data_IF_915513820097
#
_entry.id   IF_915513820097
#
_cell.length_a   1.000
_cell.length_b   1.000
_cell.length_c   1.000
_cell.angle_alpha   90.00
_cell.angle_beta   90.00
_cell.angle_gamma   90.00
#
_symmetry.space_group_name_H-M   'P 1'
#
loop_
_entity.id
_entity.type
_entity.pdbx_description
1 polymer ?
#
# COMPACT_ATOMS: atom_id res chain seq x y z
N UNK A 1 -24.68 85.60 -23.32
CA UNK A 1 -24.06 84.06 -24.34
C UNK A 1 -22.77 84.01 -23.78
N UNK A 2 -22.68 83.23 -22.68
CA UNK A 2 -21.40 82.86 -22.13
C UNK A 2 -20.23 81.96 -22.77
N UNK A 3 -19.35 82.20 -23.37
CA UNK A 3 -18.37 81.66 -24.04
C UNK A 3 -17.76 80.84 -22.72
N UNK A 4 -17.76 79.41 -22.86
CA UNK A 4 -17.04 78.59 -22.23
C UNK A 4 -16.26 77.75 -23.01
N UNK A 5 -14.67 78.78 -23.19
CA UNK A 5 -13.43 78.47 -23.66
C UNK A 5 -13.19 77.16 -23.14
N UNK A 6 -12.77 76.18 -23.58
CA UNK A 6 -12.50 74.37 -23.19
C UNK A 6 -11.27 74.53 -23.05
N UNK A 7 -10.59 75.80 -22.36
CA UNK A 7 -9.28 76.14 -22.25
C UNK A 7 -8.59 75.10 -20.70
N UNK A 8 -10.10 75.08 -19.78
CA UNK A 8 -9.67 74.62 -18.27
C UNK A 8 -9.49 73.39 -17.96
N UNK A 9 -9.77 72.18 -18.95
CA UNK A 9 -10.28 71.22 -19.09
C UNK A 9 -8.73 69.98 -19.00
N UNK A 10 -7.33 70.74 -18.92
CA UNK A 10 -6.70 70.53 -18.53
C UNK A 10 -5.52 70.83 -17.44
N UNK A 11 -6.21 71.57 -16.69
CA UNK A 11 -5.37 72.18 -15.47
C UNK A 11 -5.00 71.00 -14.38
N UNK A 12 -4.35 70.82 -14.01
CA UNK A 12 -3.74 69.82 -13.30
C UNK A 12 -4.50 70.07 -12.05
N UNK A 13 -5.32 69.24 -11.10
CA UNK A 13 -5.94 69.35 -9.87
C UNK A 13 -5.13 69.58 -9.32
N UNK A 14 -4.94 70.74 -8.48
CA UNK A 14 -4.72 71.07 -7.29
C UNK A 14 -4.87 69.67 -6.07
N UNK A 15 -4.04 68.29 -6.44
CA UNK A 15 -3.96 67.45 -5.47
C UNK A 15 -3.76 67.54 -4.57
N UNK A 16 -4.17 67.51 -2.70
CA UNK A 16 -3.66 68.15 -1.91
C UNK A 16 -3.23 66.75 -1.48
N UNK A 17 -1.43 66.62 -1.48
CA UNK A 17 -0.83 65.82 -1.12
C UNK A 17 -0.86 65.16 -0.03
N UNK A 18 -1.63 65.08 0.63
CA UNK A 18 -2.31 64.56 2.02
C UNK A 18 -2.49 63.07 1.64
N UNK A 19 -3.12 62.99 0.38
CA UNK A 19 -4.00 62.16 -0.15
C UNK A 19 -2.69 61.27 -1.07
N UNK A 20 -1.88 61.46 -0.83
CA UNK A 20 -0.82 60.41 -1.68
C UNK A 20 -1.41 58.77 -0.81
N UNK A 21 -2.33 58.14 -1.62
CA UNK A 21 -2.48 56.50 -1.56
C UNK A 21 -1.35 56.22 -0.52
N UNK A 22 -1.74 56.17 0.53
CA UNK A 22 -0.36 55.23 1.73
C UNK A 22 -0.52 54.25 1.46
N UNK A 23 0.25 53.11 0.65
CA UNK A 23 -0.45 51.90 0.12
C UNK A 23 0.32 51.38 1.49
N UNK A 24 -0.80 50.83 2.77
CA UNK A 24 -0.87 49.98 3.63
C UNK A 24 -0.45 48.96 3.74
N UNK A 25 -0.22 48.67 2.49
CA UNK A 25 0.66 47.09 2.13
C UNK A 25 1.56 46.97 2.69
N UNK A 26 1.75 46.23 4.04
CA UNK A 26 3.31 45.84 4.78
C UNK A 26 3.90 45.32 3.26
N UNK A 27 4.92 45.92 3.06
CA UNK A 27 6.07 45.23 1.65
C UNK A 27 6.49 43.81 2.35
N UNK A 28 5.71 42.71 1.95
CA UNK A 28 6.04 41.31 2.00
C UNK A 28 7.55 40.67 1.31
N UNK A 29 8.21 40.10 1.65
CA UNK A 29 9.00 39.40 0.83
C UNK A 29 8.21 38.53 -0.08
N UNK A 30 8.67 38.13 -1.16
CA UNK A 30 8.33 37.35 -2.21
C UNK A 30 8.16 35.67 -1.65
N UNK A 31 8.76 35.17 -1.00
CA UNK A 31 8.53 34.42 0.08
C UNK A 31 7.04 34.09 0.95
N UNK A 32 7.47 35.54 1.44
CA UNK A 32 6.25 35.34 2.31
C UNK A 32 4.80 35.70 1.66
N UNK A 33 4.81 36.26 0.94
CA UNK A 33 3.51 36.24 0.05
C UNK A 33 3.27 35.47 -0.40
N UNK A 34 3.61 34.72 -1.03
CA UNK A 34 3.60 32.87 -1.46
C UNK A 34 3.10 32.19 -0.29
N UNK A 35 3.84 32.05 0.56
CA UNK A 35 3.63 31.00 2.23
C UNK A 35 2.00 31.56 2.16
N UNK A 36 1.77 33.35 2.38
CA UNK A 36 0.82 33.54 3.16
C UNK A 36 -0.56 33.32 2.22
N UNK A 37 -0.26 33.37 1.07
CA UNK A 37 -1.51 32.58 -0.39
C UNK A 37 -1.70 31.39 -0.71
N UNK A 38 -0.56 30.61 0.43
CA UNK A 38 -0.87 28.57 0.06
C UNK A 38 -1.45 28.61 1.58
N UNK A 39 -1.06 29.50 2.44
CA UNK A 39 -2.15 28.85 3.70
C UNK A 39 -3.80 29.31 3.45
N UNK A 40 -4.12 30.47 3.22
CA UNK A 40 -5.34 30.28 2.94
C UNK A 40 -6.21 29.75 2.05
N UNK A 41 -5.47 28.73 0.94
CA UNK A 41 -5.99 27.77 0.29
C UNK A 41 -5.72 26.09 0.36
N UNK A 42 -7.19 25.76 1.01
CA UNK A 42 -7.08 24.28 1.85
C UNK A 42 -6.93 23.49 0.96
N UNK A 43 -6.92 23.45 -0.12
CA UNK A 43 -6.54 22.50 -1.21
C UNK A 43 -5.08 22.51 -1.58
N UNK A 44 -4.75 23.33 -1.60
CA UNK A 44 -2.92 23.19 -1.69
C UNK A 44 -2.50 23.13 -0.35
N UNK A 45 -2.96 22.91 0.92
CA UNK A 45 -2.53 22.40 2.10
C UNK A 45 -3.04 20.92 2.21
N UNK A 46 -3.66 20.70 1.74
CA UNK A 46 -4.20 19.13 1.58
C UNK A 46 -3.30 18.46 0.53
N UNK A 47 -3.11 18.65 -0.59
CA UNK A 47 -1.95 18.62 -1.23
C UNK A 47 -0.21 18.35 -0.62
N UNK A 48 -0.13 19.42 0.14
CA UNK A 48 1.33 19.82 0.89
C UNK A 48 1.13 18.47 1.71
N UNK A 49 0.15 18.34 2.60
CA UNK A 49 0.81 17.29 3.13
C UNK A 49 0.17 15.58 3.32
N UNK A 50 -0.28 15.81 2.13
CA UNK A 50 -0.40 14.45 1.06
C UNK A 50 0.94 13.95 0.69
N UNK A 51 1.54 14.70 -0.17
CA UNK A 51 3.29 14.69 -0.35
C UNK A 51 4.04 14.81 0.57
N UNK A 52 4.07 15.47 1.91
CA UNK A 52 4.86 14.72 3.17
C UNK A 52 4.30 13.64 3.45
N UNK A 53 3.06 13.24 3.74
CA UNK A 53 3.37 11.80 4.05
C UNK A 53 3.60 11.04 3.04
N UNK A 54 3.72 10.91 1.86
CA UNK A 54 3.68 10.20 0.65
C UNK A 54 5.58 10.15 0.82
N UNK A 55 6.08 11.00 1.33
CA UNK A 55 7.77 11.26 1.40
C UNK A 55 8.70 10.54 3.16
N UNK A 56 7.24 10.67 4.09
CA UNK A 56 7.90 10.30 5.35
C UNK A 56 7.71 8.48 5.44
N UNK A 57 6.40 8.34 4.15
CA UNK A 57 6.33 6.96 3.89
C UNK A 57 7.42 6.28 3.16
N UNK A 58 7.79 6.45 2.34
CA UNK A 58 9.11 6.54 1.25
C UNK A 58 10.86 6.25 1.85
N UNK A 59 10.57 7.11 2.77
CA UNK A 59 11.59 7.12 3.71
C UNK A 59 12.04 6.60 5.04
N UNK A 60 10.53 6.69 5.80
CA UNK A 60 10.98 5.90 7.09
C UNK A 60 10.00 4.61 7.12
N UNK A 61 9.31 4.10 6.03
CA UNK A 61 8.74 3.32 6.01
C UNK A 61 9.45 1.89 5.89
N UNK A 62 10.29 2.12 5.03
CA UNK A 62 11.56 0.54 4.77
C UNK A 62 11.93 0.06 6.61
N UNK A 63 12.08 1.40 7.01
CA UNK A 63 12.70 0.82 8.71
C UNK A 63 11.90 0.14 9.27
N UNK A 64 10.03 -0.08 9.26
CA UNK A 64 9.56 -0.82 10.17
C UNK A 64 9.41 -1.88 9.29
N UNK A 65 9.90 -2.25 8.08
CA UNK A 65 9.26 -3.36 7.79
C UNK A 65 11.04 -4.53 7.84
N UNK A 66 10.24 -5.70 8.00
CA UNK A 66 12.01 -6.99 8.09
C UNK A 66 12.13 -7.42 6.86
N UNK A 67 11.42 -6.65 5.46
CA UNK A 67 11.92 -7.29 4.54
C UNK A 67 13.11 -6.78 3.54
N UNK A 68 13.53 -7.13 2.94
CA UNK A 68 14.55 -6.59 1.97
C UNK A 68 13.53 -6.29 0.54
N UNK A 69 13.64 -5.63 -0.48
CA UNK A 69 13.01 -5.22 -1.50
C UNK A 69 13.52 -5.76 -2.41
N UNK A 70 14.68 -6.29 -2.08
CA UNK A 70 15.26 -7.41 -2.99
C UNK A 70 15.45 -9.19 -3.38
N UNK A 71 15.08 -8.98 -2.04
CA UNK A 71 15.45 -10.40 -1.38
C UNK A 71 14.00 -11.53 -2.06
N UNK A 72 14.55 -12.43 -2.26
CA UNK A 72 13.12 -13.51 -3.40
C UNK A 72 12.72 -14.33 -2.57
N UNK A 73 11.93 -14.92 -2.41
CA UNK A 73 11.37 -16.22 -1.46
C UNK A 73 10.62 -16.93 -2.59
N UNK A 74 10.62 -17.81 -2.78
CA UNK A 74 10.02 -18.22 -4.13
C UNK A 74 8.97 -19.42 -3.28
N UNK A 75 8.69 -19.65 -1.98
CA UNK A 75 7.83 -20.25 -1.46
C UNK A 75 6.91 -19.77 -0.98
N UNK A 76 6.51 -17.85 -1.15
CA UNK A 76 5.19 -17.31 -0.81
C UNK A 76 5.52 -16.86 -1.76
N UNK A 77 4.99 -17.07 -3.22
CA UNK A 77 4.56 -16.64 -4.05
C UNK A 77 3.06 -16.29 -4.63
N UNK A 78 3.10 -15.06 -4.79
CA UNK A 78 1.59 -14.33 -5.20
C UNK A 78 1.10 -14.88 -4.03
N UNK A 79 0.94 -14.71 -2.99
CA UNK A 79 0.18 -14.65 -1.31
C UNK A 79 -0.62 -13.71 -0.87
N UNK A 80 -1.89 -13.78 -0.97
CA UNK A 80 -3.24 -12.73 -1.05
C UNK A 80 -2.52 -11.78 0.31
N UNK A 81 -3.10 -10.58 0.59
CA UNK A 81 -3.16 -9.89 2.41
C UNK A 81 -4.42 -10.58 2.96
N UNK A 82 -5.39 -11.37 1.82
CA UNK A 82 -6.56 -12.06 2.98
C UNK A 82 -6.46 -13.44 2.25
N UNK A 83 -5.92 -13.96 3.04
CA UNK A 83 -5.77 -15.86 2.65
C UNK A 83 -7.17 -16.44 2.87
N UNK A 84 -7.14 -17.48 2.21
CA UNK A 84 -8.17 -18.55 2.74
C UNK A 84 -7.70 -20.02 3.00
N UNK A 85 -7.62 -20.21 4.71
CA UNK A 85 -7.17 -20.99 5.25
C UNK A 85 -8.16 -22.40 5.61
N UNK A 86 -7.61 -23.43 5.70
CA UNK A 86 -7.88 -24.71 5.97
C UNK A 86 -7.23 -25.18 7.46
N UNK A 87 -8.75 -25.63 8.50
CA UNK A 87 -7.77 -25.53 9.98
C UNK A 87 -7.87 -26.87 9.82
N UNK A 88 -6.78 -27.70 10.61
CA UNK A 88 -6.40 -28.88 10.59
C UNK A 88 -6.34 -29.16 12.47
N UNK A 89 -6.68 -30.61 12.47
CA UNK A 89 -6.95 -31.15 14.21
C UNK A 89 -6.32 -30.33 14.80
N UNK A 90 -4.76 -30.49 14.86
CA UNK A 90 -3.67 -30.04 15.41
C UNK A 90 -3.67 -28.38 16.05
N UNK A 91 -4.87 -27.57 15.37
CA UNK A 91 -5.01 -26.17 15.44
C UNK A 91 -4.30 -25.19 14.72
N UNK A 92 -3.45 -25.89 14.24
CA UNK A 92 -3.12 -24.63 13.00
C UNK A 92 -3.51 -24.80 11.37
N UNK A 93 -3.32 -23.70 10.83
CA UNK A 93 -4.08 -23.70 9.88
C UNK A 93 -3.19 -23.80 8.46
N UNK A 94 -3.30 -24.06 7.47
CA UNK A 94 -2.79 -24.12 5.70
C UNK A 94 -3.79 -23.73 4.75
N UNK A 95 -2.42 -22.88 3.96
CA UNK A 95 -2.85 -21.98 2.89
C UNK A 95 -2.42 -22.65 1.68
N UNK A 96 -3.31 -22.80 0.82
CA UNK A 96 -2.79 -23.66 -0.95
C UNK A 96 -2.33 -22.49 -1.59
N UNK A 97 -1.17 -22.38 -1.93
CA UNK A 97 -0.66 -21.35 -3.15
C UNK A 97 -1.03 -21.57 -4.41
N UNK A 98 -0.83 -20.97 -5.25
CA UNK A 98 -1.18 -20.65 -6.89
C UNK A 98 -0.36 -21.90 -7.33
N UNK A 99 0.78 -22.10 -6.78
CA UNK A 99 1.98 -23.17 -7.22
C UNK A 99 1.56 -24.68 -6.46
N UNK A 100 -0.14 -25.00 -6.07
CA UNK A 100 -0.13 -26.06 -5.12
C UNK A 100 0.76 -26.56 -4.51
N UNK A 101 1.45 -25.67 -3.60
CA UNK A 101 1.99 -25.33 -2.49
C UNK A 101 1.17 -25.45 -1.65
N UNK A 102 1.60 -25.97 -0.06
CA UNK A 102 0.71 -25.88 1.15
C UNK A 102 1.76 -24.74 1.83
N UNK A 103 1.24 -24.31 2.78
CA UNK A 103 1.82 -23.30 3.67
C UNK A 103 1.22 -23.53 4.92
N UNK A 104 2.13 -23.69 6.15
CA UNK A 104 1.36 -23.39 7.55
C UNK A 104 1.72 -22.60 7.69
N UNK A 105 0.57 -21.72 8.72
CA UNK A 105 -0.05 -20.05 8.98
C UNK A 105 -0.72 -20.43 10.31
N UNK A 106 0.22 -19.83 11.31
CA UNK A 106 -0.38 -19.85 13.13
C UNK A 106 -2.24 -19.19 13.00
N UNK A 107 -2.11 -19.38 14.32
CA UNK A 107 -3.36 -19.07 14.61
C UNK A 107 -3.55 -17.50 14.32
N UNK A 108 -2.19 -16.69 14.69
CA UNK A 108 -2.53 -15.50 14.31
C UNK A 108 -2.49 -14.69 12.86
N UNK A 109 -1.75 -15.81 12.20
CA UNK A 109 -2.11 -15.08 10.76
C UNK A 109 -0.80 -15.16 10.17
N UNK A 110 0.51 -15.60 10.59
CA UNK A 110 1.96 -15.63 9.71
C UNK A 110 2.16 -17.07 9.43
N UNK A 111 2.53 -16.68 8.18
CA UNK A 111 3.24 -17.93 7.35
C UNK A 111 4.41 -18.28 8.54
N UNK A 112 4.10 -19.84 8.59
CA UNK A 112 5.84 -20.17 9.37
C UNK A 112 6.25 -21.05 8.48
N UNK A 113 6.00 -21.30 7.12
CA UNK A 113 6.92 -22.59 6.46
C UNK A 113 6.09 -23.42 5.62
N UNK A 114 6.86 -24.02 4.39
CA UNK A 114 6.06 -24.61 2.91
C UNK A 114 5.94 -26.34 3.94
N UNK A 115 4.78 -26.92 3.76
CA UNK A 115 5.01 -28.03 4.05
C UNK A 115 5.85 -29.17 3.48
N UNK A 116 6.10 -30.15 3.36
CA UNK A 116 7.00 -31.74 2.84
C UNK A 116 5.92 -31.99 2.34
N UNK A 117 5.78 -32.16 0.63
CA UNK A 117 5.73 -32.92 0.01
C UNK A 117 5.98 -34.77 0.18
N UNK A 118 5.00 -35.29 0.67
CA UNK A 118 5.08 -37.35 0.81
C UNK A 118 5.25 -37.71 -0.49
N UNK A 119 4.02 -37.66 -0.79
CA UNK A 119 3.80 -38.60 -2.01
C UNK A 119 2.35 -37.52 -3.18
N UNK A 120 3.21 -38.13 -4.18
CA UNK A 120 1.84 -37.32 -5.22
C UNK A 120 1.18 -38.89 -5.67
N UNK A 121 0.06 -38.67 -6.09
CA UNK A 121 -1.14 -39.55 -6.36
C UNK A 121 -1.80 -39.02 -7.75
N UNK A 122 -0.90 -38.51 -9.04
CA UNK A 122 -1.59 -37.40 -9.88
C UNK A 122 -2.70 -38.21 -10.64
N UNK A 123 -2.75 -39.73 -10.72
CA UNK A 123 -3.84 -40.55 -11.06
C UNK A 123 -5.22 -40.05 -10.28
N UNK A 124 -5.27 -39.44 -8.64
CA UNK A 124 -6.25 -39.00 -8.22
C UNK A 124 -6.67 -37.90 -7.99
N UNK A 125 -5.64 -36.84 -8.71
CA UNK A 125 -5.53 -35.61 -8.93
C UNK A 125 -5.06 -34.29 -7.31
N UNK A 126 -4.26 -35.50 -6.66
CA UNK A 126 -4.37 -35.16 -4.94
C UNK A 126 -2.92 -34.94 -5.19
N UNK A 127 -2.07 -34.24 -3.44
CA UNK A 127 -1.11 -34.16 -3.42
C UNK A 127 -1.09 -34.55 -1.69
N UNK A 128 -0.05 -35.49 -1.28
CA UNK A 128 0.09 -35.08 0.26
C UNK A 128 1.20 -34.80 1.12
N UNK A 129 0.61 -33.80 2.06
CA UNK A 129 1.78 -33.16 2.76
C UNK A 129 2.06 -33.24 3.98
N UNK A 130 3.21 -34.04 4.50
CA UNK A 130 3.12 -33.65 5.98
C UNK A 130 3.11 -32.61 6.62
N UNK A 131 2.07 -32.26 7.61
CA UNK A 131 2.13 -31.26 8.77
C UNK A 131 2.01 -32.05 10.22
N UNK A 132 3.00 -31.91 10.08
CA UNK A 132 4.03 -32.41 11.48
C UNK A 132 3.24 -33.25 12.60
N UNK A 133 3.35 -34.51 11.32
CA UNK A 133 2.96 -35.66 11.57
C UNK A 133 1.51 -36.15 11.45
N UNK A 134 0.90 -35.23 10.77
CA UNK A 134 -0.40 -35.22 10.25
C UNK A 134 -0.32 -35.28 8.84
N UNK A 135 -0.81 -36.35 8.11
CA UNK A 135 -1.28 -36.72 6.78
C UNK A 135 -2.17 -35.53 6.17
N UNK A 136 -1.55 -34.71 5.41
CA UNK A 136 -3.17 -33.88 4.69
C UNK A 136 -3.28 -33.83 2.71
N UNK A 137 -4.43 -34.05 2.54
CA UNK A 137 -4.18 -34.45 1.27
C UNK A 137 -4.91 -33.20 0.18
N UNK A 138 -3.80 -32.16 -0.73
CA UNK A 138 -4.16 -31.62 -2.00
C UNK A 138 -4.92 -32.21 -2.58
N UNK A 139 -6.68 -32.01 -2.67
CA UNK A 139 -7.03 -31.94 -3.93
C UNK A 139 -7.27 -30.58 -4.84
N UNK A 140 -6.96 -30.82 -6.09
CA UNK A 140 -6.11 -30.17 -6.95
C UNK A 140 -6.99 -30.27 -8.32
N UNK A 141 -7.82 -31.25 -8.52
CA UNK A 141 -9.09 -32.49 -9.59
C UNK A 141 -10.09 -30.72 -10.10
N UNK A 142 -10.22 -30.25 -8.86
CA UNK A 142 -11.56 -29.18 -8.76
C UNK A 142 -10.98 -27.55 -8.59
N UNK A 143 -11.94 -27.11 -8.74
CA UNK A 143 -11.84 -25.51 -8.66
C UNK A 143 -13.10 -25.00 -7.33
N UNK A 144 -13.09 -24.66 -6.49
CA UNK A 144 -11.19 -24.21 -5.70
C UNK A 144 -10.86 -25.34 -4.96
N UNK A 145 -9.39 -25.58 -5.14
CA UNK A 145 -8.69 -26.61 -4.87
C UNK A 145 -8.98 -26.99 -2.88
N UNK A 146 -9.29 -27.59 -2.62
CA UNK A 146 -9.01 -27.75 -1.18
C UNK A 146 -8.39 -28.74 -0.41
N UNK A 147 -8.44 -28.96 1.19
CA UNK A 147 -7.54 -29.89 2.10
C UNK A 147 -8.50 -30.38 2.31
N UNK A 148 -7.73 -31.55 2.84
CA UNK A 148 -8.66 -32.83 3.56
C UNK A 148 -7.89 -33.63 4.07
N UNK A 149 -8.76 -34.44 5.24
CA UNK A 149 -7.67 -35.45 5.90
C UNK A 149 -7.51 -36.84 4.72
N UNK A 150 -6.46 -37.53 4.85
CA UNK A 150 -5.85 -38.25 3.56
C UNK A 150 -6.74 -39.79 4.05
N UNK A 151 -6.93 -39.77 5.45
CA UNK A 151 -7.33 -41.38 5.90
C UNK A 151 -8.67 -41.12 5.41
N UNK A 152 -9.51 -39.64 5.97
CA UNK A 152 -11.11 -40.12 5.83
C UNK A 152 -11.68 -39.55 4.27
N UNK A 153 -10.59 -38.76 3.89
CA UNK A 153 -11.56 -37.94 2.94
C UNK A 153 -12.11 -36.73 3.29
N UNK A 154 -12.29 -36.58 4.61
CA UNK A 154 -12.83 -35.42 4.66
C UNK A 154 -12.55 -33.88 4.65
N UNK A 155 -13.41 -32.61 3.69
CA UNK A 155 -12.66 -31.43 3.55
C UNK A 155 -12.62 -30.87 5.04
N UNK A 156 -11.33 -30.08 5.63
CA UNK A 156 -11.19 -29.25 6.49
C UNK A 156 -12.19 -28.27 6.27
N UNK A 157 -12.61 -27.49 7.16
CA UNK A 157 -13.37 -26.49 7.85
C UNK A 157 -12.26 -25.29 7.12
N UNK A 158 -12.64 -24.13 6.45
CA UNK A 158 -12.26 -23.05 5.92
C UNK A 158 -12.42 -21.81 6.11
N UNK A 159 -11.33 -20.88 6.64
CA UNK A 159 -11.39 -19.74 7.11
C UNK A 159 -10.99 -18.79 6.26
N UNK A 160 -11.27 -17.71 6.27
CA UNK A 160 -10.62 -16.40 6.16
C UNK A 160 -9.53 -15.55 6.77
N UNK A 161 -8.40 -14.85 6.36
CA UNK A 161 -7.64 -14.76 7.27
C UNK A 161 -6.38 -13.80 6.81
N UNK A 162 -6.25 -13.18 7.59
CA UNK A 162 -5.55 -11.90 7.20
C UNK A 162 -4.11 -12.32 7.20
N UNK A 163 -3.23 -12.14 6.25
CA UNK A 163 -1.92 -12.13 6.51
C UNK A 163 -0.90 -11.07 7.10
N UNK A 164 -0.67 -11.72 8.09
CA UNK A 164 0.66 -10.45 9.10
C UNK A 164 2.10 -10.65 8.96
N UNK A 165 2.11 -11.56 7.98
CA UNK A 165 3.66 -11.97 7.23
C UNK A 165 4.01 -10.99 6.75
N UNK A 166 2.84 -10.36 5.07
CA UNK A 166 3.10 -9.97 4.49
C UNK A 166 1.40 -9.25 4.07
N UNK A 167 1.76 -7.82 4.20
CA UNK A 167 0.28 -6.78 4.82
C UNK A 167 -0.32 -6.86 3.43
N UNK A 168 0.27 -6.70 2.17
CA UNK A 168 -0.50 -6.19 1.20
C UNK A 168 -0.10 -7.76 0.09
N UNK A 169 0.57 -8.40 0.73
CA UNK A 169 0.69 -9.68 0.12
C UNK A 169 2.22 -9.61 -0.21
N UNK A 170 2.30 -10.44 -1.60
CA UNK A 170 3.78 -11.38 -2.02
C UNK A 170 3.47 -10.94 -3.68
N UNK A 171 4.29 -10.50 -4.58
CA UNK A 171 4.66 -10.66 -5.95
C UNK A 171 5.00 -12.14 -6.40
N UNK A 172 5.41 -12.14 -7.74
CA UNK A 172 5.55 -13.29 -8.41
C UNK A 172 6.65 -13.83 -8.29
N UNK A 173 7.43 -13.53 -7.59
CA UNK A 173 8.70 -13.61 -7.56
C UNK A 173 8.58 -13.45 -5.90
N UNK A 174 7.77 -13.86 -4.72
CA UNK A 174 7.71 -14.04 -3.45
C UNK A 174 7.79 -12.65 -2.62
N UNK A 175 8.02 -11.62 -3.07
CA UNK A 175 8.71 -10.17 -2.68
C UNK A 175 7.49 -9.75 -1.89
N UNK A 176 7.94 -8.88 -0.61
CA UNK A 176 7.03 -8.33 -0.11
C UNK A 176 6.47 -7.16 -0.91
N UNK A 177 4.99 -7.01 -1.12
CA UNK A 177 4.74 -5.70 -1.96
C UNK A 177 4.32 -4.52 -1.23
N UNK A 178 4.25 -4.54 0.03
CA UNK A 178 4.51 -3.08 0.84
C UNK A 178 6.00 -2.46 0.57
N UNK A 179 6.90 -3.27 1.12
CA UNK A 179 8.36 -3.07 0.96
C UNK A 179 8.65 -2.18 -0.54
N UNK A 180 8.22 -3.42 -1.45
CA UNK A 180 8.69 -2.53 -2.59
C UNK A 180 7.97 -1.27 -3.09
N UNK A 181 6.57 -0.99 -2.80
CA UNK A 181 5.53 0.10 -2.83
C UNK A 181 6.81 1.35 -2.28
N UNK A 182 7.15 1.24 -0.85
CA UNK A 182 7.62 2.18 -0.23
C UNK A 182 9.07 2.43 -1.28
N UNK A 183 9.69 1.82 -1.27
CA UNK A 183 11.28 1.72 -2.20
C UNK A 183 10.63 2.65 -3.86
N UNK A 184 10.04 2.07 -4.21
CA UNK A 184 9.67 2.46 -5.66
C UNK A 184 8.73 3.85 -5.55
N UNK A 185 8.26 4.59 -4.61
CA UNK A 185 7.83 5.75 -4.14
C UNK A 185 9.28 6.47 -3.75
N UNK A 186 9.94 5.96 -3.30
CA UNK A 186 11.31 6.48 -2.84
C UNK A 186 12.34 6.96 -4.48
N UNK A 187 11.96 6.50 -5.34
CA UNK A 187 12.57 6.38 -6.47
C UNK A 187 11.90 7.22 -6.86
N UNK A 188 10.78 7.28 -7.76
CA UNK A 188 9.78 8.17 -8.11
C UNK A 188 9.77 9.67 -7.65
N UNK A 189 9.89 9.73 -5.98
CA UNK A 189 10.03 11.07 -6.17
C UNK A 189 11.57 11.67 -5.92
N UNK A 190 12.43 11.06 -6.11
CA UNK A 190 13.85 11.54 -6.62
C UNK A 190 13.92 11.81 -7.84
N UNK A 191 12.96 11.47 -9.26
CA UNK A 191 13.30 11.74 -10.53
C UNK A 191 12.40 12.64 -10.82
N UNK A 192 11.18 12.93 -9.82
CA UNK A 192 10.43 13.89 -10.35
C UNK A 192 10.70 15.26 -9.51
#
# INVERSE_FOLDING_TARGET
MADLTAQNKWEPLATDNSDREKIWSKSRTFAGDVWFRFRRKPTAIAGFVIIIALMLFALVGPLFTPYDYSVQNLEVVNVPPVMKVYQIPNGDYLYITTALKVISVTPDGKLSGQLRKVRDESDKSMTIFDADGTEVALYYGGSPYVIADEATGSIYPSKTMLNKSYILGTDALGRDVLTRLMYGTRISMLVA
#
